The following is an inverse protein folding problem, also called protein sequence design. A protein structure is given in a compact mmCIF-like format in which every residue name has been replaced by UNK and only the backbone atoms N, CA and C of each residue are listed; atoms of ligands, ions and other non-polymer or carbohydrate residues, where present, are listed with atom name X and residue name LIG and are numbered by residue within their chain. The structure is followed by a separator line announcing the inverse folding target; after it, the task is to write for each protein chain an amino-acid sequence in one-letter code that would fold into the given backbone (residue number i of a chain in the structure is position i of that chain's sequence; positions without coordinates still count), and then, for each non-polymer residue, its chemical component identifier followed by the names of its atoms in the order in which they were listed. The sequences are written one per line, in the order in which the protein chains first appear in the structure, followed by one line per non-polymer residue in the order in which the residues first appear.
data_IF_479652147227
#
_entry.id   IF_479652147227
#
_cell.length_a   1.000
_cell.length_b   1.000
_cell.length_c   1.000
_cell.angle_alpha   90.00
_cell.angle_beta   90.00
_cell.angle_gamma   90.00
#
_symmetry.space_group_name_H-M   'P 1'
#
loop_
_entity.id
_entity.type
_entity.pdbx_description
1 polymer ?
#
# COMPACT_ATOMS: atom_id res chain seq x y z
N UNK A 1 6.58 1.16 -3.59
CA UNK A 1 5.80 0.12 -4.44
C UNK A 1 7.14 -0.10 -5.50
N UNK A 2 7.60 0.66 -6.22
CA UNK A 2 8.74 0.69 -7.50
C UNK A 2 9.28 -0.84 -7.43
N UNK A 3 10.33 -1.13 -6.36
CA UNK A 3 10.97 -2.31 -5.87
C UNK A 3 10.49 -3.58 -6.02
N UNK A 4 8.89 -3.64 -5.60
CA UNK A 4 8.12 -5.01 -5.53
C UNK A 4 7.44 -5.50 -7.41
N UNK A 5 7.37 -4.28 -8.11
CA UNK A 5 7.00 -3.68 -9.00
C UNK A 5 8.11 -5.33 -10.28
N UNK A 6 9.30 -3.96 -10.06
CA UNK A 6 10.23 -4.62 -10.80
C UNK A 6 10.86 -6.20 -10.83
N UNK A 7 11.10 -6.63 -9.23
CA UNK A 7 11.48 -7.42 -8.94
C UNK A 7 10.22 -8.37 -8.84
N UNK A 8 8.49 -8.18 -9.35
CA UNK A 8 7.44 -8.78 -8.96
C UNK A 8 7.59 -9.83 -7.91
N UNK A 9 7.37 -8.79 -6.93
CA UNK A 9 7.56 -9.50 -5.49
C UNK A 9 5.71 -9.25 -4.96
N UNK A 10 5.49 -10.23 -3.72
CA UNK A 10 4.57 -10.17 -3.34
C UNK A 10 4.14 -9.26 -2.48
N UNK A 11 3.38 -8.19 -2.52
CA UNK A 11 3.13 -6.77 -1.54
C UNK A 11 2.21 -7.44 -0.15
N UNK A 12 2.27 -6.97 0.79
CA UNK A 12 1.32 -7.45 1.90
C UNK A 12 0.83 -6.48 2.42
N UNK A 13 -0.37 -5.97 2.07
CA UNK A 13 -0.98 -4.81 2.83
C UNK A 13 -0.95 -4.21 4.81
N UNK A 14 -0.88 -3.57 5.36
CA UNK A 14 -0.88 -3.55 6.66
C UNK A 14 -1.26 -2.22 6.98
N UNK A 15 -2.20 -2.57 8.12
CA UNK A 15 -2.92 -1.34 8.27
C UNK A 15 -3.03 -1.10 9.75
N UNK A 16 -2.26 0.44 10.22
CA UNK A 16 -1.67 0.41 11.24
C UNK A 16 -2.91 1.59 12.07
N UNK A 17 -3.43 1.20 13.12
CA UNK A 17 -4.36 2.52 13.35
C UNK A 17 -4.02 2.61 15.33
N UNK A 18 -4.63 4.20 15.39
CA UNK A 18 -3.93 3.97 16.98
C UNK A 18 -2.43 4.61 17.30
N UNK A 19 -1.52 4.11 16.34
CA UNK A 19 -0.03 4.55 16.65
C UNK A 19 0.32 5.91 16.76
N UNK A 20 -0.33 7.11 16.05
CA UNK A 20 -0.28 8.21 16.36
C UNK A 20 -1.17 8.61 17.33
N UNK A 21 -1.55 8.01 18.44
CA UNK A 21 -2.04 8.13 19.89
C UNK A 21 -0.55 7.88 21.01
N UNK A 22 -0.55 6.81 20.44
CA UNK A 22 0.92 6.43 21.24
C UNK A 22 2.30 7.43 21.19
N UNK A 23 2.65 7.55 20.08
CA UNK A 23 3.03 8.70 19.85
C UNK A 23 3.16 9.50 18.50
N UNK A 24 2.80 10.73 18.38
CA UNK A 24 2.53 11.60 17.48
C UNK A 24 3.76 11.58 16.82
N UNK A 25 4.11 12.27 15.56
CA UNK A 25 5.22 12.94 14.87
C UNK A 25 5.90 13.95 15.25
N UNK A 26 7.01 14.10 15.68
CA UNK A 26 7.73 15.16 16.72
C UNK A 26 7.53 15.22 17.80
N UNK A 27 6.63 14.38 18.48
CA UNK A 27 6.27 14.44 20.12
C UNK A 27 7.76 13.82 20.67
N UNK A 28 8.20 14.10 21.93
CA UNK A 28 9.25 13.54 22.71
C UNK A 28 8.68 12.88 23.86
N UNK A 29 7.12 12.58 23.47
CA UNK A 29 6.37 12.27 24.87
C UNK A 29 5.53 10.98 24.19
N UNK A 30 5.48 9.60 24.94
CA UNK A 30 5.15 8.44 24.55
C UNK A 30 3.75 8.31 25.43
N UNK A 31 2.54 7.87 25.11
CA UNK A 31 1.56 7.92 26.00
C UNK A 31 1.04 6.41 25.99
N UNK A 32 0.10 5.82 26.56
CA UNK A 32 -0.07 4.32 26.37
C UNK A 32 -1.61 4.42 25.80
N UNK A 33 -1.45 3.81 24.97
CA UNK A 33 -2.61 3.84 24.18
C UNK A 33 -2.55 2.14 23.11
N UNK A 34 -4.28 2.21 23.12
CA UNK A 34 -4.12 0.85 22.18
C UNK A 34 -3.92 1.18 20.68
N UNK A 35 -3.24 0.07 20.01
CA UNK A 35 -2.77 0.12 18.99
C UNK A 35 -3.69 -0.94 18.21
N UNK A 36 -4.31 -1.30 17.12
CA UNK A 36 -4.94 -2.21 16.23
C UNK A 36 -3.95 -2.59 15.22
N UNK A 37 -3.65 -3.33 14.75
CA UNK A 37 -3.05 -4.32 13.68
C UNK A 37 -3.51 -4.71 12.37
N UNK A 38 -4.21 -4.49 11.57
CA UNK A 38 -4.82 -5.77 10.35
C UNK A 38 -3.36 -6.10 9.57
N UNK A 39 -3.16 -7.62 8.56
CA UNK A 39 -2.73 -7.64 7.68
C UNK A 39 -4.03 -8.23 7.04
N UNK A 40 -3.61 -7.39 5.51
CA UNK A 40 -4.49 -7.98 4.68
C UNK A 40 -3.84 -9.30 3.41
N UNK A 41 -4.55 -9.62 2.65
CA UNK A 41 -3.72 -10.55 1.42
C UNK A 41 -3.04 -9.89 1.10
N UNK A 42 -2.17 -11.57 0.42
CA UNK A 42 -0.66 -11.04 -0.30
C UNK A 42 -0.95 -10.97 -1.85
N UNK A 43 -0.81 -9.64 -2.26
CA UNK A 43 -1.20 -9.73 -3.66
C UNK A 43 0.39 -9.44 -4.94
N UNK A 44 0.20 -9.68 -5.71
CA UNK A 44 1.14 -9.41 -6.94
C UNK A 44 1.03 -8.20 -7.77
N UNK A 45 2.16 -7.30 -7.71
CA UNK A 45 1.68 -5.63 -8.97
C UNK A 45 1.08 -6.34 -10.52
N UNK A 46 1.94 -7.61 -10.74
CA UNK A 46 1.76 -8.31 -12.29
C UNK A 46 -0.28 -8.19 -12.24
N UNK A 47 -0.76 -9.03 -11.32
CA UNK A 47 -2.09 -9.36 -10.73
C UNK A 47 -3.20 -7.74 -11.37
N UNK A 48 -2.56 -6.59 -10.59
CA UNK A 48 -3.31 -5.39 -10.67
C UNK A 48 -3.11 -4.58 -11.85
N UNK A 49 -1.72 -4.73 -12.62
CA UNK A 49 -1.84 -4.04 -13.93
C UNK A 49 -2.01 -4.95 -14.88
N UNK A 50 -2.59 -6.19 -15.02
CA UNK A 50 -3.03 -7.33 -16.22
C UNK A 50 -4.35 -6.85 -16.32
N UNK A 51 -5.25 -6.34 -15.03
CA UNK A 51 -6.60 -5.84 -15.40
C UNK A 51 -6.22 -4.46 -15.83
N UNK A 52 -5.59 -3.66 -15.98
CA UNK A 52 -5.03 -2.17 -16.23
C UNK A 52 -5.10 -2.03 -17.78
N UNK A 53 -3.87 -2.33 -18.51
CA UNK A 53 -4.16 -2.48 -20.13
C UNK A 53 -2.73 -3.75 -20.47
N UNK A 54 -3.78 -4.51 -21.53
CA UNK A 54 -3.23 -5.32 -22.48
C UNK A 54 -1.97 -4.14 -23.28
N UNK A 55 -0.75 -4.13 -23.23
CA UNK A 55 -0.21 -3.76 -24.71
C UNK A 55 1.56 -3.96 -23.97
N UNK A 56 1.98 -5.11 -24.47
CA UNK A 56 3.57 -5.70 -24.78
C UNK A 56 4.38 -4.94 -25.90
N UNK A 57 4.47 -3.86 -25.86
CA UNK A 57 5.26 -3.03 -26.63
C UNK A 57 5.48 -2.06 -26.68
N UNK A 58 7.41 -1.83 -26.39
CA UNK A 58 7.76 -0.24 -26.29
C UNK A 58 7.59 0.23 -24.45
N UNK A 59 8.92 -0.24 -23.63
CA UNK A 59 8.42 0.94 -21.97
C UNK A 59 9.44 1.74 -22.38
N UNK A 60 8.02 3.06 -23.04
CA UNK A 60 8.79 4.80 -22.32
C UNK A 60 8.71 4.62 -21.10
N UNK A 61 10.20 5.36 -20.34
CA UNK A 61 9.98 6.07 -18.63
C UNK A 61 8.84 6.21 -17.93
N UNK A 62 7.63 7.01 -18.81
CA UNK A 62 6.39 7.13 -18.30
C UNK A 62 5.74 6.47 -18.42
N UNK A 63 5.69 5.22 -18.88
CA UNK A 63 4.57 4.11 -18.94
C UNK A 63 4.97 3.24 -17.40
N UNK A 64 6.32 3.05 -17.29
CA UNK A 64 6.64 2.77 -15.82
C UNK A 64 6.02 3.41 -15.05
N UNK A 65 6.24 4.32 -14.83
CA UNK A 65 5.82 5.50 -13.73
C UNK A 65 4.38 5.53 -13.57
N UNK A 66 3.33 5.67 -14.40
CA UNK A 66 2.22 4.77 -14.50
C UNK A 66 1.59 3.59 -13.64
N UNK A 67 2.75 2.72 -14.27
CA UNK A 67 2.68 1.64 -13.30
C UNK A 67 2.55 1.40 -12.04
N UNK A 68 3.56 2.27 -11.90
CA UNK A 68 3.84 2.20 -10.21
C UNK A 68 2.72 3.45 -9.54
N UNK A 69 2.10 4.09 -9.95
CA UNK A 69 1.38 5.19 -9.12
C UNK A 69 0.10 4.13 -9.41
N UNK A 70 -0.76 3.12 -10.70
CA UNK A 70 -2.00 2.53 -10.50
C UNK A 70 -1.50 1.65 -9.09
N UNK A 71 0.13 0.99 -8.94
CA UNK A 71 -0.13 -0.08 -7.94
C UNK A 71 -0.02 0.40 -6.67
N UNK A 72 0.51 1.90 -6.63
CA UNK A 72 0.38 2.40 -5.42
C UNK A 72 -0.98 2.81 -4.52
N UNK A 73 -1.70 3.23 -5.83
CA UNK A 73 -3.49 3.98 -5.62
C UNK A 73 -4.12 2.46 -5.30
N UNK A 74 -3.81 1.26 -6.07
CA UNK A 74 -4.66 0.17 -5.25
C UNK A 74 -4.01 -0.37 -3.87
N UNK A 75 -2.64 0.08 -3.97
CA UNK A 75 -2.64 -0.46 -2.47
C UNK A 75 -2.91 0.54 -1.35
N UNK A 76 -2.92 1.87 -1.32
CA UNK A 76 -3.66 2.59 -0.54
C UNK A 76 -5.33 2.66 -0.50
N UNK A 77 -6.39 2.14 -1.85
CA UNK A 77 -7.06 2.05 -1.60
C UNK A 77 -7.74 0.96 -0.49
N UNK A 78 -6.75 -0.20 -0.80
CA UNK A 78 -6.91 -1.11 0.05
C UNK A 78 -6.57 -1.46 1.54
N UNK A 79 -5.63 -0.38 1.89
CA UNK A 79 -4.94 0.14 3.50
C UNK A 79 -6.29 0.91 4.02
N UNK A 80 -6.90 2.23 3.51
CA UNK A 80 -7.90 2.91 3.23
C UNK A 80 -8.97 2.06 4.27
N UNK A 81 -9.68 0.74 3.11
CA UNK A 81 -10.56 -0.20 3.94
C UNK A 81 -10.58 -0.43 4.73
N UNK A 82 -9.13 -1.30 5.04
CA UNK A 82 -8.75 -2.01 5.99
C UNK A 82 -9.12 -1.00 7.23
N UNK A 83 -8.28 0.36 7.34
CA UNK A 83 -8.29 1.36 8.10
C UNK A 83 -9.91 1.85 8.95
N UNK A 84 -10.84 1.79 7.62
CA UNK A 84 -12.24 2.35 8.24
C UNK A 84 -12.69 1.00 8.88
N UNK A 85 -12.55 0.28 8.19
CA UNK A 85 -13.24 -1.52 9.42
C UNK A 85 -12.44 -1.66 10.32
N UNK A 86 -11.72 -0.86 11.09
CA UNK A 86 -10.79 -0.80 12.39
C UNK A 86 -11.43 0.21 13.06
N UNK A 87 -11.96 1.28 12.45
CA UNK A 87 -12.64 2.84 13.05
C UNK A 87 -14.40 2.17 13.35
N UNK A 88 -15.08 1.43 12.33
CA UNK A 88 -16.02 0.63 12.75
C UNK A 88 -16.26 -0.03 14.13
#
# INVERSE_FOLDING_TARGET
AILATELNMPIVPVALDGLYKVWARDSGKINLAKVKMRFGKPFYPKDVLSDSSASADGLSKADSEAKYEAVTAYLKAEIQIMIDEMRR
#
